data_IF_571608639188
#
_entry.id   IF_571608639188
#
_cell.length_a   1.000
_cell.length_b   1.000
_cell.length_c   1.000
_cell.angle_alpha   90.00
_cell.angle_beta   90.00
_cell.angle_gamma   90.00
#
_symmetry.space_group_name_H-M   'P 1'
#
loop_
_entity.id
_entity.type
_entity.pdbx_description
1 polymer ?
#
# COMPACT_ATOMS: atom_id res chain seq x y z
N UNK A 1 -10.74 -10.63 9.41
CA UNK A 1 -9.62 -10.56 8.52
C UNK A 1 -8.44 -11.10 9.09
N UNK A 2 -7.84 -11.93 7.91
CA UNK A 2 -6.31 -12.55 8.44
C UNK A 2 -5.45 -11.66 7.15
N UNK A 3 -4.49 -11.07 7.28
CA UNK A 3 -4.14 -10.38 5.98
C UNK A 3 -2.75 -11.67 6.62
N UNK A 4 -1.97 -12.33 5.43
CA UNK A 4 -0.62 -13.06 4.68
C UNK A 4 0.03 -12.46 4.06
N UNK A 5 0.73 -11.78 4.95
CA UNK A 5 1.94 -10.78 4.24
C UNK A 5 3.08 -12.19 3.46
N UNK A 6 3.56 -11.60 2.58
CA UNK A 6 4.80 -12.15 2.11
C UNK A 6 6.20 -11.17 1.87
N UNK A 7 7.11 -11.41 2.41
CA UNK A 7 8.21 -10.19 2.28
C UNK A 7 9.43 -10.71 1.96
N UNK A 8 9.60 -9.82 0.75
CA UNK A 8 11.51 -9.85 0.26
C UNK A 8 11.68 -8.63 0.90
N UNK A 9 12.98 -8.51 1.44
CA UNK A 9 13.74 -7.55 2.19
C UNK A 9 15.25 -7.45 1.63
N UNK A 10 15.23 -6.12 1.19
CA UNK A 10 16.77 -6.17 0.97
C UNK A 10 17.84 -5.23 1.49
N UNK A 11 18.87 -5.34 1.25
CA UNK A 11 19.55 -4.52 2.42
C UNK A 11 19.52 -2.81 2.36
N UNK A 12 18.80 -2.32 1.80
CA UNK A 12 18.42 -1.29 1.82
C UNK A 12 17.62 -0.38 2.74
N UNK A 13 17.10 -1.28 3.43
CA UNK A 13 16.35 -1.31 4.51
C UNK A 13 16.41 -1.05 5.88
N UNK A 14 17.82 -0.65 6.10
CA UNK A 14 18.65 -1.16 7.31
C UNK A 14 17.73 -0.37 8.40
N UNK A 15 17.16 0.57 8.31
CA UNK A 15 16.48 1.65 9.18
C UNK A 15 15.37 0.83 10.38
N UNK A 16 15.00 0.50 9.40
CA UNK A 16 13.79 -0.89 10.21
C UNK A 16 14.38 -2.29 10.85
N UNK A 17 14.29 -2.65 11.74
CA UNK A 17 14.28 -4.14 11.80
C UNK A 17 13.35 -4.66 11.08
N UNK A 18 13.42 -6.31 11.19
CA UNK A 18 12.51 -7.30 10.29
C UNK A 18 11.08 -7.39 10.56
N UNK A 19 10.93 -7.19 12.00
CA UNK A 19 9.94 -7.10 13.32
C UNK A 19 8.57 -5.70 12.94
N UNK A 20 9.85 -4.57 12.87
CA UNK A 20 9.08 -3.45 12.77
C UNK A 20 8.66 -3.62 11.55
N UNK A 21 9.17 -3.71 10.69
CA UNK A 21 9.00 -3.84 9.11
C UNK A 21 7.22 -4.68 9.01
N UNK A 22 7.52 -5.73 9.72
CA UNK A 22 6.28 -6.44 9.84
C UNK A 22 5.23 -6.08 10.12
N UNK A 23 5.63 -5.78 11.53
CA UNK A 23 4.12 -5.23 12.22
C UNK A 23 3.58 -3.60 11.74
N UNK A 24 4.08 -2.58 11.38
CA UNK A 24 4.11 -1.48 10.47
C UNK A 24 3.63 -1.97 9.21
N UNK A 25 3.73 -2.89 8.73
CA UNK A 25 3.24 -3.51 7.07
C UNK A 25 1.67 -4.12 7.30
N UNK A 26 1.19 -4.89 8.57
CA UNK A 26 0.53 -5.53 8.52
C UNK A 26 -0.37 -4.11 9.33
N UNK A 27 -0.13 -2.96 10.01
CA UNK A 27 -1.01 -2.24 10.67
C UNK A 27 -1.51 -1.28 9.50
N UNK A 28 -0.33 -0.65 8.53
CA UNK A 28 -1.09 -0.21 7.37
C UNK A 28 -1.50 -1.16 6.14
N UNK A 29 -1.61 -2.49 5.83
CA UNK A 29 -2.44 -3.29 5.24
C UNK A 29 -3.74 -3.51 5.63
N UNK A 30 -3.92 -3.38 7.17
CA UNK A 30 -5.56 -3.53 8.03
C UNK A 30 -5.84 -2.18 8.09
N UNK A 31 -5.56 -0.68 7.99
CA UNK A 31 -5.98 0.24 7.75
C UNK A 31 -6.82 0.89 6.47
N UNK A 32 -5.34 0.24 5.64
CA UNK A 32 -6.12 0.59 4.12
C UNK A 32 -7.18 -0.62 3.63
N UNK A 33 -7.35 -1.75 4.15
CA UNK A 33 -8.78 -2.73 3.88
C UNK A 33 -9.78 -1.92 4.45
N UNK A 34 -9.61 -1.50 5.63
CA UNK A 34 -10.64 -1.12 6.46
C UNK A 34 -11.74 0.00 6.04
N UNK A 35 -10.59 1.07 5.12
CA UNK A 35 -11.40 2.38 4.68
C UNK A 35 -11.91 2.07 3.50
N UNK A 36 -10.78 1.09 2.53
CA UNK A 36 -11.35 0.76 1.19
C UNK A 36 -12.81 0.13 1.13
N UNK A 37 -12.61 -1.34 2.00
CA UNK A 37 -13.88 -2.34 1.98
C UNK A 37 -14.84 -1.36 2.50
N UNK A 38 -15.12 -0.26 3.58
CA UNK A 38 -15.78 0.34 4.08
C UNK A 38 -16.71 1.22 3.18
N UNK A 39 -15.81 2.09 2.40
CA UNK A 39 -16.05 3.14 1.24
C UNK A 39 -16.71 2.24 0.11
N UNK A 40 -16.57 0.98 -0.08
CA UNK A 40 -17.87 0.31 -1.43
C UNK A 40 -18.89 -0.70 -0.46
N UNK A 41 -19.01 -0.38 0.88
CA UNK A 41 -20.28 -0.63 1.54
C UNK A 41 -20.35 -1.62 2.48
N UNK A 42 -18.67 -2.57 2.46
CA UNK A 42 -18.49 -3.97 2.70
C UNK A 42 -17.90 -3.29 4.63
N UNK A 43 -18.67 -3.70 5.68
CA UNK A 43 -18.38 -2.99 6.75
C UNK A 43 -17.78 -4.81 7.38
N UNK A 44 -17.95 -6.14 6.73
CA UNK A 44 -17.09 -7.05 7.20
C UNK A 44 -16.88 -7.72 6.01
N UNK A 45 -15.49 -7.91 5.81
CA UNK A 45 -14.76 -8.93 5.07
C UNK A 45 -14.27 -10.37 5.98
N UNK A 46 -15.00 -11.18 6.03
CA UNK A 46 -14.91 -12.26 6.50
C UNK A 46 -13.46 -13.47 5.70
N UNK A 47 -13.40 -13.02 4.27
CA UNK A 47 -12.08 -14.15 3.57
C UNK A 47 -11.07 -13.90 4.04
N UNK A 48 -10.02 -14.28 4.19
CA UNK A 48 -8.77 -14.46 4.26
C UNK A 48 -7.81 -13.70 3.17
N UNK A 49 -7.22 -13.08 3.27
CA UNK A 49 -6.39 -12.13 2.34
C UNK A 49 -4.99 -11.85 2.32
N UNK A 50 -4.63 -12.31 1.39
CA UNK A 50 -2.86 -12.26 1.01
C UNK A 50 -2.45 -11.03 -0.14
N UNK A 51 -1.33 -11.14 0.31
CA UNK A 51 -0.79 -9.51 -0.73
C UNK A 51 0.94 -9.99 -0.39
N UNK A 52 1.73 -9.73 -1.42
CA UNK A 52 3.28 -9.94 -1.46
C UNK A 52 3.65 -7.72 -1.44
N UNK A 53 4.79 -7.96 -0.58
CA UNK A 53 5.21 -6.81 -0.32
C UNK A 53 6.57 -7.04 -0.76
N UNK A 54 7.32 -6.16 -1.27
CA UNK A 54 8.80 -6.49 -1.80
C UNK A 54 9.69 -5.41 -1.23
N UNK A 55 10.44 -5.22 -0.36
CA UNK A 55 11.18 -3.59 0.22
C UNK A 55 12.64 -3.90 -0.86
N UNK A 56 12.87 -3.12 -1.36
CA UNK A 56 13.95 -3.49 -2.59
C UNK A 56 14.86 -2.03 -2.24
N UNK A 57 15.81 -1.94 -3.39
CA UNK A 57 17.06 -1.29 -3.71
C UNK A 57 16.00 -0.44 -4.62
N UNK A 58 16.76 1.06 -4.77
CA UNK A 58 16.04 1.72 -5.95
C UNK A 58 16.59 1.00 -7.37
N UNK A 59 17.55 0.64 -7.53
CA UNK A 59 17.98 -0.33 -8.30
C UNK A 59 16.83 -0.95 -9.25
N UNK A 60 16.66 -2.27 -8.35
CA UNK A 60 15.53 -3.06 -8.38
C UNK A 60 14.29 -2.70 -8.84
N UNK A 61 13.70 -1.64 -8.09
CA UNK A 61 12.43 -0.72 -8.51
C UNK A 61 12.57 -0.37 -9.62
N UNK A 62 13.55 0.41 -10.28
CA UNK A 62 13.81 0.81 -11.30
C UNK A 62 13.67 -0.22 -12.69
N UNK A 63 14.52 -0.76 -12.47
CA UNK A 63 13.89 -2.38 -13.58
C UNK A 63 12.32 -2.98 -13.21
N UNK A 64 12.04 -3.00 -12.47
CA UNK A 64 10.73 -3.49 -12.56
C UNK A 64 9.59 -2.11 -13.33
N UNK A 65 9.95 -1.25 -12.86
CA UNK A 65 9.50 -0.02 -13.62
C UNK A 65 9.79 0.12 -15.04
N UNK A 66 11.09 0.07 -15.08
CA UNK A 66 11.06 -0.13 -17.06
C UNK A 66 10.85 -1.12 -17.59
N UNK A 67 10.53 -2.03 -16.96
CA UNK A 67 9.98 -3.88 -17.44
C UNK A 67 8.35 -3.56 -17.93
N UNK A 68 7.75 -2.88 -16.96
CA UNK A 68 6.43 -3.03 -16.79
C UNK A 68 5.55 -1.27 -16.98
N UNK A 69 6.62 -0.76 -17.11
CA UNK A 69 5.71 1.06 -17.33
C UNK A 69 7.13 1.47 -18.50
N UNK A 70 7.65 1.51 -18.58
CA UNK A 70 8.80 1.45 -19.87
C UNK A 70 9.38 2.67 -19.01
N UNK A 71 9.47 2.73 -17.80
CA UNK A 71 10.20 4.08 -17.42
C UNK A 71 11.31 3.55 -16.45
N UNK A 72 12.85 3.59 -16.91
CA UNK A 72 14.05 3.38 -16.37
C UNK A 72 14.12 3.99 -15.07
N UNK A 73 13.35 4.65 -14.50
CA UNK A 73 13.90 4.72 -13.22
C UNK A 73 13.01 4.62 -11.81
N UNK A 74 13.72 4.86 -10.89
CA UNK A 74 13.10 4.47 -9.77
C UNK A 74 12.00 5.35 -9.15
N UNK A 75 10.86 4.75 -8.28
CA UNK A 75 9.28 5.41 -7.74
C UNK A 75 9.80 4.69 -6.46
N UNK A 76 8.51 5.64 -5.85
CA UNK A 76 8.93 5.16 -3.84
C UNK A 76 7.95 3.82 -3.94
N UNK A 77 7.00 3.65 -4.39
CA UNK A 77 5.91 2.10 -4.92
C UNK A 77 5.33 2.14 -6.31
N UNK A 78 5.46 0.70 -6.77
CA UNK A 78 4.91 0.46 -7.34
C UNK A 78 3.63 -0.80 -7.05
N UNK A 79 2.47 -1.09 -7.43
CA UNK A 79 1.55 -1.89 -7.49
C UNK A 79 0.95 -2.92 -8.62
N UNK A 80 1.04 -3.88 -8.58
CA UNK A 80 0.41 -5.01 -9.34
C UNK A 80 -1.19 -5.52 -9.00
N UNK A 81 -2.48 -5.18 -9.42
CA UNK A 81 -3.42 -5.71 -9.02
C UNK A 81 -3.39 -7.41 -9.59
N UNK A 82 -4.10 -7.68 -8.68
CA UNK A 82 -4.21 -9.26 -9.14
C UNK A 82 -5.61 -9.36 -10.13
N UNK A 83 -6.24 -8.49 -9.75
CA UNK A 83 -7.63 -8.55 -10.15
C UNK A 83 -8.11 -7.13 -10.80
N UNK A 84 -7.34 -6.79 -12.24
CA UNK A 84 -7.24 -5.46 -12.88
C UNK A 84 -8.84 -5.50 -13.30
N UNK A 85 -9.31 -4.41 -13.32
CA UNK A 85 -10.59 -4.33 -13.57
C UNK A 85 -11.88 -4.63 -13.23
N UNK A 86 -11.86 -6.07 -12.28
CA UNK A 86 -12.91 -6.25 -11.36
C UNK A 86 -12.72 -5.52 -10.23
N UNK A 87 -14.22 -5.11 -10.25
CA UNK A 87 -14.56 -4.37 -8.03
C UNK A 87 -13.97 -5.19 -6.85
N UNK A 88 -14.35 -4.50 -6.06
CA UNK A 88 -14.11 -5.20 -4.74
C UNK A 88 -15.20 -6.13 -4.63
N UNK A 89 -16.34 -5.82 -5.08
CA UNK A 89 -17.80 -6.65 -4.82
C UNK A 89 -17.56 -8.10 -5.89
N UNK A 90 -17.19 -7.52 -7.40
CA UNK A 90 -16.65 -9.43 -8.21
C UNK A 90 -15.97 -10.33 -7.46
N UNK A 91 -14.58 -9.42 -7.12
CA UNK A 91 -13.92 -10.28 -6.51
C UNK A 91 -14.44 -11.10 -5.29
N UNK A 92 -15.56 -10.07 -4.40
CA UNK A 92 -15.84 -10.49 -2.96
C UNK A 92 -16.53 -11.93 -3.36
N UNK A 93 -17.31 -11.77 -4.50
CA UNK A 93 -18.68 -12.89 -4.90
C UNK A 93 -18.05 -14.19 -5.20
N UNK A 94 -16.30 -14.31 -5.69
CA UNK A 94 -15.49 -15.57 -6.16
C UNK A 94 -15.08 -16.18 -4.59
N UNK A 95 -14.49 -14.89 -3.81
CA UNK A 95 -13.87 -15.39 -2.24
C UNK A 95 -15.07 -16.38 -1.30
N UNK A 96 -14.87 -17.19 -1.07
CA UNK A 96 -16.22 -17.76 -0.25
C UNK A 96 -15.38 -17.93 1.21
N UNK A 97 -16.09 -17.97 2.31
CA UNK A 97 -15.47 -17.55 3.56
C UNK A 97 -14.92 -18.95 4.11
N UNK A 98 -14.80 -20.11 3.43
CA UNK A 98 -13.95 -21.28 3.89
C UNK A 98 -13.03 -21.47 2.51
N UNK A 99 -13.11 -20.74 1.91
CA UNK A 99 -12.33 -20.79 0.33
C UNK A 99 -10.57 -20.26 0.58
N UNK A 100 -9.95 -20.47 -0.40
CA UNK A 100 -8.31 -19.98 -0.17
C UNK A 100 -8.52 -18.50 -0.16
N UNK A 101 -7.56 -18.37 0.42
CA UNK A 101 -7.20 -16.29 1.21
C UNK A 101 -7.28 -16.24 -0.51
N UNK A 102 -7.73 -14.69 -0.85
CA UNK A 102 -7.78 -13.78 -1.78
C UNK A 102 -6.14 -13.37 -1.64
N UNK A 103 -6.19 -13.05 -3.17
CA UNK A 103 -4.65 -12.69 -3.26
C UNK A 103 -5.09 -11.33 -4.30
N UNK A 104 -4.63 -10.12 -3.49
CA UNK A 104 -4.77 -9.11 -3.83
C UNK A 104 -3.81 -8.23 -4.90
N UNK A 105 -2.21 -8.69 -5.01
CA UNK A 105 -1.36 -8.69 -5.39
C UNK A 105 -0.77 -8.19 -4.79
N UNK A 106 0.80 -7.43 -5.54
CA UNK A 106 2.11 -7.05 -5.10
C UNK A 106 2.89 -5.78 -5.50
N UNK A 107 2.99 -5.47 -3.93
CA UNK A 107 3.62 -3.96 -4.21
C UNK A 107 5.31 -4.15 -3.98
N UNK A 108 5.90 -3.07 -4.95
CA UNK A 108 7.29 -2.51 -4.70
C UNK A 108 7.75 -1.64 -4.45
N UNK A 109 8.34 -1.62 -2.75
CA UNK A 109 8.69 -0.22 -2.34
C UNK A 109 10.63 -0.27 -2.25
N UNK A 110 10.47 1.42 -2.62
CA UNK A 110 11.69 1.90 -3.06
C UNK A 110 12.87 2.49 -1.91
N UNK A 111 13.95 1.94 -0.71
CA UNK A 111 14.18 1.69 0.18
C UNK A 111 14.71 3.71 0.03
N UNK A 112 15.88 3.76 -0.54
CA UNK A 112 16.60 5.22 -1.08
C UNK A 112 15.22 5.97 -1.16
N UNK A 113 14.55 5.86 -2.08
CA UNK A 113 13.78 6.62 -2.50
C UNK A 113 13.00 7.31 -1.15
N UNK A 114 12.25 6.54 -0.85
CA UNK A 114 11.42 6.07 0.56
C UNK A 114 12.08 7.31 1.78
N UNK A 115 13.33 7.15 1.89
CA UNK A 115 14.16 7.91 2.48
C UNK A 115 14.59 8.97 2.33
N UNK A 116 14.91 9.57 1.13
CA UNK A 116 15.04 11.08 0.47
C UNK A 116 13.63 11.18 0.58
N UNK A 117 12.98 11.15 -0.09
CA UNK A 117 11.19 11.62 0.37
C UNK A 117 10.82 12.37 1.62
N UNK A 118 11.30 11.00 2.46
CA UNK A 118 11.05 11.55 4.19
C UNK A 118 11.68 12.40 4.54
N UNK A 119 13.14 12.64 4.12
CA UNK A 119 13.74 13.71 4.22
C UNK A 119 13.51 15.00 3.76
N UNK A 120 13.40 15.31 2.87
CA UNK A 120 13.15 16.18 1.87
C UNK A 120 11.46 16.55 1.95
N UNK A 121 10.29 16.03 2.83
CA UNK A 121 9.01 16.41 3.26
C UNK A 121 8.63 16.68 4.79
N UNK A 122 10.30 16.15 5.57
CA UNK A 122 9.94 16.48 7.02
C UNK A 122 9.29 15.61 7.58
N UNK A 123 8.89 14.24 6.92
CA UNK A 123 8.20 13.11 7.26
C UNK A 123 8.89 11.83 8.66
N UNK A 124 8.37 11.29 9.32
CA UNK A 124 8.73 10.20 9.90
C UNK A 124 8.85 9.02 8.84
N UNK A 125 9.87 8.40 8.59
CA UNK A 125 10.07 7.09 8.07
C UNK A 125 8.77 5.84 8.39
N UNK A 126 8.76 5.82 9.21
CA UNK A 126 7.46 5.13 9.75
C UNK A 126 6.23 5.41 8.94
N UNK A 127 5.60 6.45 9.03
CA UNK A 127 4.45 7.79 8.50
C UNK A 127 4.30 7.74 7.05
N UNK A 128 5.82 7.95 6.55
CA UNK A 128 6.12 7.72 4.99
C UNK A 128 5.70 6.40 4.37
N UNK A 129 6.47 5.56 5.08
CA UNK A 129 6.36 4.40 4.71
C UNK A 129 4.74 3.67 4.83
N UNK A 130 4.19 3.78 5.92
CA UNK A 130 3.02 3.48 6.20
C UNK A 130 1.95 4.04 5.55
N UNK A 131 2.30 5.28 4.83
CA UNK A 131 1.04 6.29 3.45
C UNK A 131 1.35 5.68 2.26
N UNK A 132 2.68 4.76 1.68
CA UNK A 132 3.23 4.77 0.03
C UNK A 132 2.65 2.85 0.67
N UNK A 133 2.35 2.32 1.25
CA UNK A 133 1.86 0.89 1.89
C UNK A 133 0.30 0.76 1.91
N UNK A 134 -0.51 1.85 2.30
CA UNK A 134 -2.04 2.39 2.09
C UNK A 134 -2.21 2.52 0.80
N UNK A 135 -1.63 3.39 0.25
CA UNK A 135 -1.80 4.31 -1.26
C UNK A 135 -1.67 2.60 -2.49
N UNK A 136 -0.57 1.85 -1.78
CA UNK A 136 -0.13 0.33 -3.03
C UNK A 136 -1.43 0.16 -2.83
N UNK A 137 -2.18 -0.42 -1.58
CA UNK A 137 -3.09 -1.33 -1.25
C UNK A 137 -4.58 -0.48 -1.59
N UNK A 138 -4.69 0.53 -1.69
CA UNK A 138 -5.87 1.33 -1.92
C UNK A 138 -5.83 0.75 -3.72
N UNK A 139 -4.69 1.29 -4.28
CA UNK A 139 -4.46 0.40 -5.57
C UNK A 139 -4.65 -0.79 -6.16
N UNK A 140 -4.40 -1.88 -5.12
CA UNK A 140 -4.69 -3.66 -4.99
C UNK A 140 -6.40 -3.74 -4.98
N UNK A 141 -7.02 -2.81 -4.19
CA UNK A 141 -8.36 -2.48 -4.02
C UNK A 141 -9.25 -1.80 -5.30
N UNK A 142 -8.65 -1.59 -6.48
CA UNK A 142 -9.00 -0.94 -7.43
C UNK A 142 -9.35 0.80 -7.72
N UNK A 143 -8.49 1.09 -6.44
CA UNK A 143 -8.55 2.68 -6.34
C UNK A 143 -7.95 3.36 -7.24
N UNK A 144 -7.95 4.73 -8.18
CA UNK A 144 -6.96 4.99 -9.10
C UNK A 144 -7.08 6.53 -8.92
N UNK A 145 -6.23 6.97 -9.49
CA UNK A 145 -5.87 8.73 -9.37
C UNK A 145 -6.30 9.34 -10.03
N UNK A 146 -6.74 8.66 -11.57
CA UNK A 146 -5.98 9.82 -13.11
C UNK A 146 -7.09 10.78 -13.23
N UNK A 147 -8.38 10.71 -12.57
CA UNK A 147 -9.17 11.53 -12.30
C UNK A 147 -9.21 12.67 -11.21
N UNK A 148 -9.07 13.72 -11.44
CA UNK A 148 -9.32 14.75 -10.28
C UNK A 148 -10.46 14.23 -9.16
N UNK A 149 -11.23 13.81 -9.39
CA UNK A 149 -12.57 12.98 -8.32
C UNK A 149 -12.03 11.94 -7.60
N UNK A 150 -11.35 10.93 -8.84
CA UNK A 150 -10.56 9.72 -8.19
C UNK A 150 -9.55 9.90 -7.02
N UNK A 151 -8.69 11.09 -7.98
CA UNK A 151 -7.47 11.25 -6.60
C UNK A 151 -7.98 11.62 -5.37
N UNK A 152 -9.13 12.79 -5.33
CA UNK A 152 -9.41 13.51 -4.61
C UNK A 152 -10.05 12.36 -3.49
N UNK A 153 -10.83 11.49 -3.96
CA UNK A 153 -11.31 10.27 -3.52
C UNK A 153 -10.14 8.97 -2.38
N UNK A 154 -9.18 8.76 -3.49
CA UNK A 154 -8.72 7.79 -3.50
C UNK A 154 -7.45 8.85 -1.88
N UNK A 155 -6.87 10.32 -1.93
CA UNK A 155 -6.87 10.68 -0.67
C UNK A 155 -7.54 10.62 0.20
N UNK A 156 -8.57 11.01 0.32
CA UNK A 156 -9.68 10.69 1.66
C UNK A 156 -9.45 9.88 2.12
N UNK A 157 -9.18 8.74 2.20
CA UNK A 157 -9.22 7.62 2.26
C UNK A 157 -7.65 7.29 2.89
N UNK A 158 -6.74 7.78 1.91
CA UNK A 158 -5.06 8.00 2.78
C UNK A 158 -5.11 8.92 4.14
N UNK A 159 -5.86 9.59 4.13
CA UNK A 159 -6.28 10.53 5.05
C UNK A 159 -6.74 9.71 6.36
N UNK A 160 -8.00 8.82 5.73
CA UNK A 160 -8.56 8.62 7.39
C UNK A 160 -7.81 7.03 7.46
N UNK A 161 -7.06 6.45 6.72
CA UNK A 161 -6.12 5.03 7.20
C UNK A 161 -4.65 5.83 8.05
N UNK A 162 -4.59 7.39 7.90
CA UNK A 162 -3.46 7.65 8.16
C UNK A 162 -3.98 7.86 9.54
N UNK A 163 -4.91 9.07 9.62
CA UNK A 163 -5.65 9.54 10.89
C UNK A 163 -5.51 8.10 12.32
N UNK A 164 -6.15 6.57 11.85
CA UNK A 164 -6.45 5.77 12.71
C UNK A 164 -5.68 4.69 12.75
N UNK A 165 -3.80 5.02 12.29
CA UNK A 165 -2.96 4.98 12.77
C UNK A 165 -2.10 5.70 13.76
N UNK A 166 -2.84 6.91 14.11
CA UNK A 166 -2.21 7.90 14.62
C UNK A 166 -1.18 9.09 13.79
N UNK A 167 -0.69 9.10 12.45
CA UNK A 167 -0.16 9.68 11.75
C UNK A 167 -1.00 11.36 11.14
N UNK A 168 -0.20 12.13 11.57
CA UNK A 168 -0.54 13.13 10.56
C UNK A 168 -1.10 13.14 9.27
N UNK A 169 -1.67 14.21 8.35
CA UNK A 169 -2.02 14.02 7.33
C UNK A 169 -1.32 14.15 6.24
N UNK A 170 -1.27 12.94 5.33
CA UNK A 170 0.14 12.83 4.35
C UNK A 170 -0.01 14.06 3.35
N UNK A 171 -0.70 14.90 3.33
CA UNK A 171 -1.10 15.76 2.43
C UNK A 171 -1.47 17.01 3.26
N UNK A 172 -1.19 16.96 4.78
CA UNK A 172 -1.07 18.60 5.20
C UNK A 172 0.22 19.25 5.39
N UNK A 173 0.46 20.58 4.55
CA UNK A 173 1.16 21.03 5.09
C UNK A 173 1.88 20.91 6.87
N UNK A 174 3.35 20.66 6.61
CA UNK A 174 3.52 20.91 8.42
C UNK A 174 2.94 21.27 9.21
N UNK A 175 2.47 21.97 9.82
CA UNK A 175 1.85 22.71 11.03
C UNK A 175 3.03 23.04 11.84
N UNK A 176 3.60 24.74 11.59
CA UNK A 176 4.64 24.96 12.17
C UNK A 176 4.12 24.79 13.89
#
# INVERSE_FOLDING_TARGET
MRAELIFDVTDAWTHFSAEDLSTLSERAVAAAFHVGLESEGFDHWEADSALSIAFLDDTRVARLNEDFRGKPQPTNVLSWPNYEGETPEDIMEQGQADGPAVYWGDLALAGQTLGREAFEQEKSLPAHLSHLIIHGVLHLLGYDHIEDKQAEHMEGLERLAMRDLGYPDPYGENAE
#
